data_IF_549262220663
#
_entry.id   IF_549262220663
#
_cell.length_a   1.000
_cell.length_b   1.000
_cell.length_c   1.000
_cell.angle_alpha   90.00
_cell.angle_beta   90.00
_cell.angle_gamma   90.00
#
_symmetry.space_group_name_H-M   'P 1'
#
loop_
_entity.id
_entity.type
_entity.pdbx_description
1 polymer ?
#
# COMPACT_ATOMS: atom_id res chain seq x y z
N UNK A 1 21.01 18.53 -9.28
CA UNK A 1 19.51 18.39 -9.20
C UNK A 1 19.06 18.53 -7.60
N UNK A 2 18.40 19.80 -7.81
CA UNK A 2 17.74 20.08 -6.51
C UNK A 2 16.41 19.62 -6.09
N UNK A 3 16.29 19.48 -4.53
CA UNK A 3 14.88 19.11 -4.05
C UNK A 3 13.97 19.78 -5.11
N UNK A 4 14.42 21.45 -5.23
CA UNK A 4 13.06 22.05 -5.93
C UNK A 4 12.75 22.11 -7.19
N UNK A 5 14.06 21.23 -7.72
CA UNK A 5 13.53 21.22 -9.24
C UNK A 5 12.95 19.88 -9.41
N UNK A 6 13.10 18.55 -8.00
CA UNK A 6 12.54 17.65 -8.64
C UNK A 6 11.20 17.59 -8.03
N UNK A 7 11.04 18.61 -7.06
CA UNK A 7 9.46 18.82 -6.71
C UNK A 7 8.65 19.27 -7.98
N UNK A 8 9.33 19.98 -8.79
CA UNK A 8 8.52 21.34 -9.51
C UNK A 8 7.91 20.19 -10.80
N UNK A 9 8.92 19.14 -11.20
CA UNK A 9 8.72 18.64 -11.79
C UNK A 9 7.93 16.88 -11.74
N UNK A 10 7.78 16.81 -10.10
CA UNK A 10 6.52 16.19 -10.00
C UNK A 10 5.03 16.44 -9.78
N UNK A 11 5.24 18.13 -9.35
CA UNK A 11 3.70 18.78 -9.38
C UNK A 11 2.97 18.75 -10.77
N UNK A 12 4.03 19.19 -11.31
CA UNK A 12 3.50 19.37 -12.78
C UNK A 12 2.84 17.99 -13.52
N UNK A 13 2.98 16.84 -12.92
CA UNK A 13 2.11 15.79 -13.23
C UNK A 13 1.49 15.08 -12.64
N UNK A 14 0.68 15.75 -11.21
CA UNK A 14 0.03 15.33 -10.45
C UNK A 14 -1.06 15.19 -10.93
N UNK A 15 -1.88 13.93 -10.60
CA UNK A 15 -3.49 14.31 -10.86
C UNK A 15 -4.08 15.30 -9.74
N UNK A 16 -5.10 15.97 -10.65
CA UNK A 16 -6.34 16.82 -9.61
C UNK A 16 -6.48 16.02 -8.07
N UNK A 17 -6.49 16.72 -7.26
CA UNK A 17 -6.76 16.78 -6.32
C UNK A 17 -5.75 15.89 -5.15
N UNK A 18 -4.73 16.08 -5.27
CA UNK A 18 -3.35 15.43 -4.81
C UNK A 18 -2.36 15.85 -4.17
N UNK A 19 -1.59 15.82 -3.21
CA UNK A 19 -1.32 16.17 -2.09
C UNK A 19 -0.07 15.51 -1.38
N UNK A 20 0.11 14.15 -2.08
CA UNK A 20 0.85 13.13 -1.33
C UNK A 20 1.51 12.51 -2.83
N UNK A 21 2.84 12.52 -2.92
CA UNK A 21 3.95 12.01 -3.60
C UNK A 21 5.21 11.80 -3.67
N UNK A 22 5.91 10.80 -4.62
CA UNK A 22 7.21 10.99 -4.46
C UNK A 22 7.76 11.73 -4.90
N UNK A 23 8.68 12.81 -4.04
CA UNK A 23 9.15 14.24 -4.38
C UNK A 23 10.83 13.39 -5.35
N UNK A 24 11.47 12.62 -4.40
CA UNK A 24 12.65 12.51 -4.97
C UNK A 24 12.73 10.73 -5.29
N UNK A 25 13.20 10.10 -5.70
CA UNK A 25 13.59 8.54 -5.81
C UNK A 25 15.01 8.24 -6.35
N UNK A 26 15.47 8.73 -7.32
CA UNK A 26 16.85 8.48 -8.06
C UNK A 26 17.89 9.48 -8.24
N UNK A 27 17.43 10.95 -7.52
CA UNK A 27 18.33 12.05 -6.95
C UNK A 27 19.53 11.95 -6.70
N UNK A 28 19.21 11.09 -5.76
CA UNK A 28 20.40 10.43 -4.62
C UNK A 28 20.41 9.09 -4.16
N UNK A 29 20.91 8.47 -4.63
CA UNK A 29 21.56 6.93 -4.76
C UNK A 29 21.22 6.53 -2.54
N UNK A 30 20.13 5.67 -2.96
CA UNK A 30 20.22 5.17 -1.27
C UNK A 30 19.35 6.32 -0.56
N UNK A 31 18.95 6.95 -1.37
CA UNK A 31 17.67 8.12 -0.79
C UNK A 31 16.79 8.30 -1.59
N UNK A 32 15.01 8.40 -0.48
CA UNK A 32 13.91 8.30 -1.24
C UNK A 32 13.20 9.38 -0.55
N UNK A 33 12.69 10.64 -0.84
CA UNK A 33 11.87 11.19 -0.13
C UNK A 33 10.46 11.43 -1.03
N UNK A 34 9.34 10.69 0.34
CA UNK A 34 8.24 11.02 -0.15
C UNK A 34 7.43 12.73 0.02
N UNK A 35 6.60 13.37 0.07
CA UNK A 35 5.89 14.29 0.35
C UNK A 35 4.57 13.94 0.43
N UNK A 36 3.80 14.08 1.81
CA UNK A 36 2.37 14.12 2.42
C UNK A 36 2.06 15.49 2.82
N UNK A 37 1.28 16.08 1.79
CA UNK A 37 0.97 17.59 1.90
C UNK A 37 2.25 18.65 2.56
N UNK A 38 1.79 19.08 3.76
CA UNK A 38 2.86 19.59 4.48
C UNK A 38 4.16 19.05 5.25
N UNK A 39 3.94 17.98 5.50
CA UNK A 39 5.03 16.61 5.81
C UNK A 39 5.46 16.05 4.84
N UNK A 40 7.05 15.82 5.02
CA UNK A 40 8.29 15.21 4.08
C UNK A 40 8.86 13.77 5.25
N UNK A 41 8.99 12.44 4.40
CA UNK A 41 9.57 11.65 4.76
C UNK A 41 10.69 11.23 3.82
N UNK A 42 11.79 11.45 5.14
CA UNK A 42 13.56 11.21 4.35
C UNK A 42 13.35 9.87 4.38
N UNK A 43 13.61 8.86 3.53
CA UNK A 43 13.27 7.54 3.90
C UNK A 43 15.38 7.49 3.62
N UNK A 44 16.20 6.58 4.22
CA UNK A 44 17.40 6.67 4.31
C UNK A 44 17.98 4.77 4.27
N UNK A 45 18.50 4.63 2.93
CA UNK A 45 18.90 2.92 2.88
C UNK A 45 19.99 2.83 2.68
N UNK A 46 20.81 3.92 3.33
CA UNK A 46 22.56 3.79 3.17
C UNK A 46 22.82 4.91 4.76
N UNK A 47 23.84 4.54 5.03
CA UNK A 47 24.44 5.72 6.04
C UNK A 47 24.38 7.50 5.33
N UNK A 48 23.88 7.86 6.04
CA UNK A 48 23.89 9.42 5.43
C UNK A 48 23.92 10.31 6.03
N UNK A 49 25.59 11.12 5.93
CA UNK A 49 25.94 11.82 7.79
C UNK A 49 25.08 13.39 7.24
N UNK A 50 25.16 13.30 5.87
CA UNK A 50 24.02 14.14 5.28
C UNK A 50 23.28 14.91 5.78
N UNK A 51 22.23 14.19 6.57
CA UNK A 51 20.75 14.07 7.06
C UNK A 51 20.14 15.05 6.81
N UNK A 52 20.83 15.43 8.17
CA UNK A 52 20.64 16.90 8.38
C UNK A 52 20.23 18.18 7.32
N UNK A 53 21.50 18.05 6.47
CA UNK A 53 21.28 19.12 5.62
C UNK A 53 20.41 18.35 4.53
N UNK A 54 20.04 17.82 4.09
CA UNK A 54 19.10 17.40 3.40
C UNK A 54 17.59 17.57 3.82
N UNK A 55 17.55 17.38 5.27
CA UNK A 55 16.04 17.98 5.95
C UNK A 55 15.71 19.63 5.58
N UNK A 56 17.18 19.93 6.12
CA UNK A 56 17.34 21.68 6.17
C UNK A 56 16.60 21.91 4.87
N UNK A 57 17.22 21.70 3.78
CA UNK A 57 16.66 21.44 2.29
C UNK A 57 15.46 21.52 2.11
N UNK A 58 14.78 20.90 2.01
CA UNK A 58 13.33 19.82 2.53
C UNK A 58 12.58 21.22 2.86
N UNK A 59 12.75 21.30 4.26
CA UNK A 59 12.01 22.30 4.84
C UNK A 59 11.67 23.64 3.85
N UNK A 60 12.79 23.69 3.51
CA UNK A 60 12.99 25.20 2.44
C UNK A 60 12.33 24.91 1.51
N UNK A 61 11.15 24.22 1.63
CA UNK A 61 10.61 24.06 0.49
C UNK A 61 8.92 24.64 0.89
N UNK A 62 8.51 25.40 -0.34
CA UNK A 62 7.02 25.99 -0.05
C UNK A 62 5.97 24.64 0.54
N UNK A 63 5.41 25.49 1.32
CA UNK A 63 4.86 24.70 2.19
C UNK A 63 4.75 23.40 2.33
N UNK A 64 6.46 22.91 3.35
CA UNK A 64 6.45 21.69 4.11
C UNK A 64 6.84 22.61 5.42
N UNK A 65 6.39 21.83 6.34
CA UNK A 65 6.38 22.67 8.08
C UNK A 65 7.56 21.17 8.60
N UNK A 66 7.78 20.11 8.54
CA UNK A 66 8.09 18.92 8.98
C UNK A 66 8.66 17.90 8.17
N UNK A 67 10.18 17.48 8.24
CA UNK A 67 10.89 16.58 7.74
C UNK A 67 11.41 15.46 8.93
N UNK A 68 10.58 14.10 8.53
CA UNK A 68 11.06 12.71 9.55
C UNK A 68 11.60 11.90 8.49
N UNK A 69 12.67 11.20 9.69
CA UNK A 69 13.70 10.49 9.01
C UNK A 69 13.13 8.81 9.45
N UNK A 70 13.24 8.35 8.55
CA UNK A 70 12.84 6.92 8.29
C UNK A 70 14.40 6.14 7.71
N UNK A 71 15.33 5.89 8.82
CA UNK A 71 16.50 4.51 8.43
C UNK A 71 15.82 3.37 8.00
N UNK A 72 16.35 3.01 7.22
CA UNK A 72 15.88 1.57 6.83
C UNK A 72 17.44 1.18 6.05
N UNK A 73 17.90 0.12 6.98
CA UNK A 73 19.21 -0.36 6.38
C UNK A 73 18.72 -1.80 5.88
N UNK A 74 19.38 -2.25 4.68
CA UNK A 74 19.29 -2.95 3.78
C UNK A 74 19.49 -4.24 4.41
N UNK A 75 20.60 -4.21 5.74
CA UNK A 75 20.52 -5.79 6.05
C UNK A 75 19.05 -6.00 7.40
N UNK A 76 18.56 -7.18 6.82
CA UNK A 76 17.49 -7.40 8.29
C UNK A 76 18.09 -7.56 9.71
N UNK A 77 19.90 -7.76 9.50
CA UNK A 77 20.68 -7.99 10.90
C UNK A 77 20.47 -6.85 11.77
N UNK A 78 20.87 -5.52 10.38
CA UNK A 78 20.46 -4.65 11.32
C UNK A 78 19.51 -3.93 12.02
N UNK A 79 18.29 -4.02 10.96
CA UNK A 79 16.98 -4.09 11.52
C UNK A 79 16.45 -4.66 12.67
N UNK A 80 17.22 -5.79 13.00
CA UNK A 80 16.51 -6.50 14.43
C UNK A 80 17.42 -6.00 15.21
N UNK A 81 18.67 -5.65 15.71
CA UNK A 81 19.57 -4.85 16.16
C UNK A 81 19.36 -3.61 16.48
N UNK A 82 18.60 -2.59 15.85
CA UNK A 82 18.55 -1.53 16.02
C UNK A 82 17.24 -0.58 17.09
N UNK A 83 16.68 -0.27 18.27
CA UNK A 83 15.98 0.56 18.43
C UNK A 83 15.09 1.19 16.93
N UNK A 84 13.55 0.43 17.54
CA UNK A 84 12.67 1.05 16.38
C UNK A 84 12.57 2.28 16.73
N UNK A 85 13.03 3.18 18.21
CA UNK A 85 13.15 4.70 17.81
C UNK A 85 14.31 5.22 17.13
N UNK A 86 15.27 4.50 17.10
CA UNK A 86 16.62 5.05 16.38
C UNK A 86 16.43 4.90 14.58
N UNK A 87 15.32 3.59 14.07
CA UNK A 87 14.93 3.44 12.82
C UNK A 87 13.80 5.00 12.37
N UNK A 88 13.23 5.03 13.06
CA UNK A 88 11.89 5.77 12.98
C UNK A 88 11.62 6.90 13.84
N UNK A 89 12.26 8.29 14.02
CA UNK A 89 12.30 8.80 15.02
C UNK A 89 10.70 9.70 15.61
N UNK A 90 10.15 9.37 16.46
CA UNK A 90 9.14 10.06 16.55
C UNK A 90 8.78 11.49 16.26
N UNK A 91 10.19 12.04 16.83
CA UNK A 91 10.10 13.79 16.42
C UNK A 91 10.82 13.65 15.13
N UNK A 92 10.08 15.16 14.58
CA UNK A 92 11.05 15.79 13.30
C UNK A 92 12.16 15.68 13.62
N UNK A 93 13.09 15.79 12.46
CA UNK A 93 14.34 16.11 11.93
C UNK A 93 14.01 17.71 11.90
N UNK A 94 13.29 18.09 11.18
CA UNK A 94 13.51 19.29 10.97
C UNK A 94 12.12 20.21 10.92
N UNK A 95 12.14 21.06 10.97
CA UNK A 95 10.25 22.00 11.45
C UNK A 95 9.86 21.35 12.42
N UNK A 96 8.53 21.21 12.50
CA UNK A 96 7.61 21.30 13.80
C UNK A 96 6.92 19.94 14.01
N UNK A 97 6.68 19.64 15.02
CA UNK A 97 6.32 18.10 15.45
C UNK A 97 4.55 18.02 15.00
N UNK A 98 4.17 17.28 14.23
CA UNK A 98 2.69 16.79 14.39
C UNK A 98 2.67 15.77 14.14
N UNK A 99 1.49 15.05 14.80
CA UNK A 99 1.00 13.61 15.32
C UNK A 99 0.12 12.77 13.81
N UNK A 100 -0.62 14.01 13.27
CA UNK A 100 -1.06 13.41 12.09
C UNK A 100 -1.38 14.54 11.07
N UNK A 101 -1.15 14.07 9.85
CA UNK A 101 -1.76 14.71 8.43
C UNK A 101 -3.05 14.57 7.77
N UNK A 102 -4.10 15.12 7.49
CA UNK A 102 -4.52 14.76 6.30
C UNK A 102 -3.90 15.28 4.76
N UNK A 103 -4.08 14.08 3.87
CA UNK A 103 -3.55 14.59 2.51
C UNK A 103 -4.33 13.78 1.43
N UNK A 104 -4.31 14.40 0.55
CA UNK A 104 -5.34 13.76 -1.00
C UNK A 104 -4.59 12.93 -1.70
N UNK A 105 -5.25 12.15 -2.60
CA UNK A 105 -4.96 11.31 -3.31
C UNK A 105 -5.56 10.86 -4.42
N UNK A 106 -6.08 12.03 -5.64
CA UNK A 106 -6.97 11.69 -6.85
C UNK A 106 -8.19 11.58 -5.94
N UNK A 107 -8.24 12.77 -5.31
CA UNK A 107 -9.77 12.85 -4.28
C UNK A 107 -9.61 11.97 -3.19
N UNK A 108 -9.18 11.19 -2.75
CA UNK A 108 -9.29 10.07 -1.65
C UNK A 108 -8.71 10.99 -1.00
N UNK A 109 -9.50 11.27 0.61
CA UNK A 109 -8.37 11.75 1.42
C UNK A 109 -7.99 10.71 2.76
N UNK A 110 -6.52 10.57 3.31
CA UNK A 110 -6.24 9.41 3.71
C UNK A 110 -4.85 10.35 5.18
N UNK A 111 -5.20 9.95 6.54
CA UNK A 111 -4.71 10.33 7.53
C UNK A 111 -2.93 9.61 7.30
N UNK A 112 -2.11 10.55 7.45
CA UNK A 112 -0.77 10.17 7.70
C UNK A 112 -0.54 10.33 8.97
N UNK A 113 0.20 9.04 9.69
CA UNK A 113 1.09 9.10 11.08
C UNK A 113 2.73 9.23 10.98
N UNK A 114 3.45 10.34 10.69
CA UNK A 114 4.56 10.54 10.80
C UNK A 114 5.60 9.67 11.53
N UNK A 115 5.42 10.05 12.68
CA UNK A 115 6.11 9.47 13.98
C UNK A 115 5.68 7.81 14.20
N UNK A 116 4.52 7.00 13.59
CA UNK A 116 4.10 5.50 13.44
C UNK A 116 5.17 4.69 13.05
N UNK A 117 6.81 4.43 13.75
CA UNK A 117 7.09 4.12 12.81
C UNK A 117 7.85 3.58 11.76
N UNK A 118 8.09 3.08 10.81
CA UNK A 118 9.04 3.14 8.91
C UNK A 118 7.73 3.55 8.05
N UNK A 119 6.30 2.85 8.23
CA UNK A 119 5.42 3.20 7.49
C UNK A 119 4.11 3.67 8.13
N UNK A 120 3.83 5.09 7.17
CA UNK A 120 3.26 6.12 7.48
C UNK A 120 1.86 6.37 7.52
N UNK A 121 1.28 5.44 6.63
CA UNK A 121 0.14 5.03 6.72
C UNK A 121 -0.69 5.10 4.80
N UNK A 122 0.23 5.48 3.95
CA UNK A 122 0.16 5.20 2.73
C UNK A 122 1.13 4.79 1.98
N UNK A 123 1.27 4.16 0.84
CA UNK A 123 1.80 3.57 0.14
C UNK A 123 1.54 4.09 -1.24
N UNK A 124 2.64 4.86 -1.50
CA UNK A 124 2.34 5.39 -2.94
C UNK A 124 2.57 4.49 -4.42
N UNK A 125 3.07 3.96 -4.81
CA UNK A 125 3.56 2.64 -5.36
C UNK A 125 2.26 2.07 -5.93
N UNK A 126 1.44 1.62 -4.73
CA UNK A 126 -0.02 1.39 -5.39
C UNK A 126 -1.41 2.27 -5.85
N UNK A 127 -0.81 3.71 -5.86
CA UNK A 127 -1.47 4.80 -6.75
C UNK A 127 -2.26 4.04 -7.37
N UNK A 128 -2.15 3.86 -8.57
CA UNK A 128 -2.81 3.53 -10.12
C UNK A 128 -3.49 2.15 -9.46
N UNK A 129 -3.12 0.70 -8.67
CA UNK A 129 -4.26 0.27 -7.96
C UNK A 129 -5.34 0.35 -7.12
N UNK A 130 -5.15 1.70 -6.53
CA UNK A 130 -6.50 1.88 -5.93
C UNK A 130 -7.11 2.46 -6.92
N UNK A 131 -6.68 3.94 -8.40
CA UNK A 131 -7.59 3.85 -8.97
C UNK A 131 -8.25 3.19 -9.75
N UNK A 132 -7.44 2.06 -10.26
CA UNK A 132 -8.25 0.94 -10.96
C UNK A 132 -9.06 -0.02 -10.15
N UNK A 133 -8.90 -0.11 -8.79
CA UNK A 133 -10.03 -0.67 -7.86
C UNK A 133 -11.07 0.38 -7.83
N UNK A 134 -11.19 1.58 -7.58
CA UNK A 134 -12.20 2.67 -7.96
C UNK A 134 -13.23 2.42 -9.18
N UNK A 135 -12.07 2.30 -10.26
CA UNK A 135 -13.29 1.94 -11.42
C UNK A 135 -14.01 0.95 -11.52
N UNK A 136 -13.41 0.34 -10.86
CA UNK A 136 -13.81 -1.59 -10.78
C UNK A 136 -15.36 -2.04 -10.00
N UNK A 137 -15.20 -0.56 -8.87
CA UNK A 137 -15.76 -0.92 -7.61
C UNK A 137 -17.16 -0.95 -7.62
N UNK A 138 -17.80 -0.71 -8.68
CA UNK A 138 -19.24 0.10 -8.46
C UNK A 138 -20.08 -0.71 -8.55
N UNK A 139 -21.03 -1.11 -7.15
CA UNK A 139 -22.45 -1.98 -7.21
C UNK A 139 -21.36 -3.54 -6.65
N UNK A 140 -20.20 -3.61 -6.44
CA UNK A 140 -19.70 -4.97 -6.54
C UNK A 140 -19.32 -4.62 -4.73
N UNK A 141 -19.11 -6.13 -3.87
CA UNK A 141 -18.95 -6.40 -2.70
C UNK A 141 -17.09 -6.63 -2.44
N UNK A 142 -16.46 -5.84 -2.25
CA UNK A 142 -14.74 -6.42 -1.74
C UNK A 142 -14.70 -6.83 -1.06
N UNK A 143 -13.67 -7.48 -0.84
CA UNK A 143 -12.43 -8.12 -0.03
C UNK A 143 -11.13 -7.67 -0.39
N UNK A 144 -10.83 -6.25 0.74
CA UNK A 144 -9.29 -6.06 1.01
C UNK A 144 -8.40 -6.77 1.79
N UNK A 145 -7.95 -7.56 1.35
CA UNK A 145 -6.87 -8.08 2.57
C UNK A 145 -5.27 -8.20 2.40
N UNK A 146 -5.05 -7.94 3.86
CA UNK A 146 -3.58 -7.17 3.83
C UNK A 146 -3.68 -5.85 4.34
N UNK A 147 -4.97 -5.30 4.51
CA UNK A 147 -5.63 -4.20 3.74
C UNK A 147 -5.07 -3.23 4.93
N UNK A 148 -4.00 -2.81 5.52
CA UNK A 148 -2.89 -1.98 6.16
C UNK A 148 -3.82 -0.95 6.70
N UNK A 149 -4.10 0.44 6.68
CA UNK A 149 -4.57 1.44 6.66
C UNK A 149 -5.75 1.37 5.70
N UNK A 150 -6.59 0.53 5.10
CA UNK A 150 -7.64 0.47 4.47
C UNK A 150 -7.43 1.39 3.22
N UNK A 151 -6.15 1.48 2.34
CA UNK A 151 -6.16 2.57 1.38
C UNK A 151 -7.46 1.71 0.19
N UNK A 152 -7.36 1.01 -0.26
CA UNK A 152 -8.43 0.03 -1.13
C UNK A 152 -9.61 0.01 -0.74
N UNK A 153 -9.74 -0.82 0.73
CA UNK A 153 -11.15 -0.52 1.10
C UNK A 153 -11.82 0.76 1.03
N UNK A 154 -11.26 2.11 1.52
CA UNK A 154 -11.70 3.31 1.48
C UNK A 154 -12.12 3.83 -0.12
N UNK A 155 -10.97 3.38 -1.31
CA UNK A 155 -10.94 3.59 -2.21
C UNK A 155 -12.77 3.21 -3.25
N UNK A 156 -12.37 2.15 -2.70
CA UNK A 156 -13.42 1.14 -3.21
C UNK A 156 -15.02 1.84 -3.31
N UNK A 157 -14.54 1.85 -1.71
CA UNK A 157 -16.21 2.56 -1.32
C UNK A 157 -16.28 4.07 -2.28
N UNK A 158 -15.84 4.72 -2.17
CA UNK A 158 -16.03 6.22 -2.92
C UNK A 158 -16.16 5.39 -4.38
N UNK A 159 -15.49 4.53 -5.23
CA UNK A 159 -15.92 3.63 -6.38
C UNK A 159 -17.28 2.96 -6.62
N UNK A 160 -18.16 3.68 -5.29
CA UNK A 160 -19.01 2.77 -5.54
C UNK A 160 -19.64 1.23 -5.12
N UNK A 161 -18.69 1.12 -4.35
CA UNK A 161 -18.85 -0.50 -3.76
C UNK A 161 -20.04 -0.43 -2.49
N UNK A 162 -20.61 -1.49 -2.72
CA UNK A 162 -21.55 -1.97 -1.98
C UNK A 162 -21.22 -2.51 -0.36
N UNK A 163 -20.23 -2.52 -0.46
CA UNK A 163 -19.83 -3.49 0.66
C UNK A 163 -17.85 -3.44 0.56
N UNK A 164 -17.21 -2.89 1.62
CA UNK A 164 -15.61 -3.03 1.34
C UNK A 164 -15.15 -3.72 2.89
N UNK A 165 -15.24 -5.09 3.05
CA UNK A 165 -14.53 -6.10 4.16
C UNK A 165 -13.04 -5.11 3.91
N UNK A 166 -12.44 -5.40 4.81
CA UNK A 166 -11.03 -5.14 5.12
C UNK A 166 -10.56 -6.22 6.35
N UNK A 167 -9.45 -6.33 5.83
CA UNK A 167 -8.76 -8.26 6.41
C UNK A 167 -7.40 -7.52 6.53
N UNK A 168 -6.99 -7.52 7.73
CA UNK A 168 -5.21 -7.19 8.33
C UNK A 168 -5.01 -8.08 9.80
N UNK A 169 -4.05 -8.53 10.14
CA UNK A 169 -3.77 -9.15 11.45
C UNK A 169 -3.48 -8.01 12.22
N UNK A 170 -3.62 -6.60 12.38
CA UNK A 170 -3.59 -5.85 13.18
C UNK A 170 -4.84 -5.04 12.56
N UNK A 171 -5.43 -4.89 14.69
CA UNK A 171 -6.07 -3.87 14.76
C UNK A 171 -5.87 -2.72 14.83
N UNK A 172 -5.11 -2.32 15.02
CA UNK A 172 -4.28 -0.64 15.34
C UNK A 172 -4.69 -0.25 13.68
N UNK A 173 -3.83 -1.16 12.88
CA UNK A 173 -3.91 -0.35 11.60
C UNK A 173 -5.36 -0.37 10.89
N UNK A 174 -6.05 -1.16 11.33
CA UNK A 174 -7.81 -1.17 11.00
C UNK A 174 -8.51 -0.32 11.71
N UNK A 175 -8.18 0.70 12.89
CA UNK A 175 -8.90 1.17 13.59
C UNK A 175 -8.66 2.30 12.64
N UNK A 176 -6.70 2.95 12.38
CA UNK A 176 -6.44 3.64 11.43
C UNK A 176 -7.22 3.56 9.71
N UNK A 177 -7.48 2.85 9.36
CA UNK A 177 -8.57 2.56 8.16
C UNK A 177 -10.56 2.84 8.65
N UNK A 178 -10.17 2.82 9.47
CA UNK A 178 -12.04 3.40 10.16
C UNK A 178 -11.93 4.36 10.08
N UNK A 179 -10.41 5.51 10.59
CA UNK A 179 -10.31 7.04 10.49
C UNK A 179 -10.29 7.50 9.41
N UNK A 180 -9.88 6.83 7.91
CA UNK A 180 -9.57 6.97 6.94
C UNK A 180 -11.18 6.59 5.95
N UNK A 181 -11.88 5.87 6.42
CA UNK A 181 -12.93 5.77 6.02
C UNK A 181 -13.93 6.95 6.05
N UNK A 182 -14.20 7.53 7.30
CA UNK A 182 -14.87 8.96 8.18
C UNK A 182 -14.24 9.54 7.48
N UNK A 183 -12.84 10.27 7.18
CA UNK A 183 -12.00 11.19 6.62
C UNK A 183 -13.52 11.58 5.16
N UNK A 184 -13.66 10.64 4.30
CA UNK A 184 -14.32 10.36 2.74
C UNK A 184 -15.69 10.24 3.17
N UNK A 185 -16.50 10.35 4.33
CA UNK A 185 -17.65 10.68 4.60
C UNK A 185 -18.80 9.29 4.72
N UNK A 186 -17.93 8.56 5.04
CA UNK A 186 -18.59 7.37 5.21
C UNK A 186 -18.72 7.02 6.82
N UNK A 187 -19.58 6.02 7.33
CA UNK A 187 -20.23 5.63 8.28
C UNK A 187 -19.40 4.43 8.68
N UNK A 188 -18.17 4.12 9.12
CA UNK A 188 -17.61 2.81 9.19
C UNK A 188 -18.60 1.30 9.51
N UNK A 189 -18.90 0.72 9.09
CA UNK A 189 -19.35 -0.84 9.91
C UNK A 189 -18.57 -1.59 10.19
N UNK A 190 -18.42 -2.11 11.51
CA UNK A 190 -17.10 -2.67 12.64
C UNK A 190 -17.00 -4.23 12.27
N UNK A 191 -18.41 -4.74 11.17
CA UNK A 191 -18.43 -6.30 10.54
C UNK A 191 -16.99 -6.08 9.36
N UNK A 192 -16.56 -4.77 8.61
CA UNK A 192 -16.07 -4.50 7.31
C UNK A 192 -14.53 -4.39 8.18
N UNK A 193 -14.34 -4.21 9.58
CA UNK A 193 -12.74 -4.29 10.03
C UNK A 193 -12.30 -5.51 10.45
N UNK A 194 -12.67 -6.48 9.63
CA UNK A 194 -11.67 -7.55 10.64
C UNK A 194 -10.34 -8.21 10.72
N UNK A 195 -10.29 -8.26 12.25
CA UNK A 195 -8.67 -8.95 12.15
C UNK A 195 -8.37 -10.20 12.77
N UNK A 196 -7.17 -10.68 12.03
CA UNK A 196 -6.75 -11.86 11.87
C UNK A 196 -5.84 -12.28 10.84
N UNK A 197 -5.38 -13.29 10.75
CA UNK A 197 -4.95 -13.89 9.58
C UNK A 197 -5.63 -14.46 8.17
N UNK A 198 -4.98 -13.82 7.31
CA UNK A 198 -5.72 -13.60 5.74
C UNK A 198 -6.26 -15.66 5.59
N UNK A 199 -5.61 -16.47 5.66
CA UNK A 199 -5.92 -17.62 5.07
C UNK A 199 -7.15 -18.36 6.01
N UNK A 200 -6.69 -17.99 7.61
CA UNK A 200 -8.15 -18.73 8.34
C UNK A 200 -9.41 -18.09 7.48
N UNK A 201 -9.20 -16.59 7.52
CA UNK A 201 -10.22 -16.06 7.16
C UNK A 201 -10.94 -16.17 6.17
N UNK A 202 -9.93 -16.35 4.94
CA UNK A 202 -10.52 -16.94 3.43
C UNK A 202 -11.28 -18.18 3.76
N UNK A 203 -10.69 -19.25 4.52
CA UNK A 203 -11.23 -20.66 4.62
C UNK A 203 -12.21 -20.45 5.60
N UNK A 204 -12.68 -19.55 6.31
CA UNK A 204 -14.08 -19.41 6.97
C UNK A 204 -15.12 -18.63 6.00
N UNK A 205 -14.91 -17.57 5.10
CA UNK A 205 -15.61 -16.79 4.21
C UNK A 205 -16.72 -18.11 3.32
N UNK A 206 -15.38 -19.21 2.86
CA UNK A 206 -15.75 -19.98 1.71
C UNK A 206 -16.33 -21.45 2.96
N UNK A 207 -16.26 -21.58 4.05
CA UNK A 207 -17.45 -22.25 4.90
C UNK A 207 -18.53 -21.99 4.83
N UNK A 208 -18.73 -20.26 4.78
CA UNK A 208 -20.12 -20.29 5.29
C UNK A 208 -20.43 -19.53 3.65
N UNK A 209 -20.34 -19.93 2.35
CA UNK A 209 -20.50 -19.54 1.00
C UNK A 209 -20.05 -17.98 1.19
N UNK A 210 -19.79 -17.52 1.42
CA UNK A 210 -19.67 -16.32 1.55
C UNK A 210 -18.56 -15.49 0.23
N UNK A 211 -18.90 -15.19 -0.58
CA UNK A 211 -18.73 -14.74 -1.79
C UNK A 211 -18.06 -13.28 -2.03
N UNK A 212 -17.51 -12.93 -2.85
CA UNK A 212 -16.88 -11.03 -3.35
C UNK A 212 -16.33 -10.99 -4.62
N UNK A 213 -17.04 -9.87 -5.22
CA UNK A 213 -17.24 -9.51 -6.66
C UNK A 213 -15.45 -9.09 -6.88
N UNK A 214 -14.67 -8.77 -6.07
CA UNK A 214 -13.24 -8.04 -5.92
C UNK A 214 -13.05 -8.49 -4.89
N UNK A 215 -11.75 -9.24 -5.23
CA UNK A 215 -11.07 -9.56 -4.12
C UNK A 215 -9.18 -9.24 -4.23
N UNK A 216 -8.95 -8.91 -3.22
CA UNK A 216 -7.33 -7.37 -3.78
C UNK A 216 -6.39 -8.19 -2.85
N UNK A 217 -5.70 -8.78 -3.16
CA UNK A 217 -4.42 -9.30 -2.74
C UNK A 217 -2.57 -8.97 -2.99
N UNK A 218 -2.54 -7.99 -1.72
CA UNK A 218 -1.43 -7.74 -1.67
C UNK A 218 -0.68 -7.36 -0.37
N UNK A 219 0.31 -8.73 -0.53
CA UNK A 219 0.73 -9.22 0.91
C UNK A 219 2.06 -8.86 0.97
N UNK A 220 2.70 -8.66 2.34
CA UNK A 220 3.93 -8.53 2.68
C UNK A 220 4.62 -9.35 2.00
N UNK A 221 5.92 -9.22 1.67
CA UNK A 221 6.64 -9.70 0.70
C UNK A 221 7.55 -11.13 1.62
N UNK A 222 6.90 -10.91 2.73
CA UNK A 222 7.58 -12.21 4.24
C UNK A 222 6.06 -12.06 5.58
N UNK A 223 5.35 -12.98 5.72
CA UNK A 223 5.00 -12.99 7.07
C UNK A 223 4.71 -14.05 7.73
N UNK A 224 5.08 -14.24 8.96
CA UNK A 224 4.90 -15.17 10.10
C UNK A 224 3.98 -14.93 11.06
N UNK A 225 3.13 -16.16 11.06
CA UNK A 225 2.11 -16.24 11.84
C UNK A 225 2.82 -17.46 12.86
N UNK A 226 1.42 -17.63 14.15
CA UNK A 226 2.09 -18.80 15.00
C UNK A 226 1.82 -20.25 14.55
N UNK A 227 1.33 -20.06 13.36
CA UNK A 227 1.19 -21.71 12.89
C UNK A 227 1.94 -21.98 11.17
N UNK A 228 2.44 -20.68 10.50
CA UNK A 228 2.93 -20.91 9.25
C UNK A 228 3.85 -19.63 8.82
N UNK A 229 4.58 -19.97 7.97
CA UNK A 229 5.54 -18.80 7.26
C UNK A 229 4.96 -19.10 5.87
N UNK A 230 4.86 -17.14 5.45
CA UNK A 230 4.18 -16.55 4.09
C UNK A 230 5.70 -16.25 3.45
N UNK A 231 6.01 -16.77 2.10
CA UNK A 231 7.19 -15.94 1.41
C UNK A 231 6.44 -15.84 -0.20
N UNK A 232 6.05 -14.06 0.13
CA UNK A 232 5.53 -13.47 -1.79
C UNK A 232 5.81 -14.29 -2.68
N UNK A 233 7.45 -14.37 -2.37
CA UNK A 233 7.94 -14.96 -3.88
C UNK A 233 8.32 -16.54 -4.05
N UNK A 234 7.43 -17.15 -3.03
CA UNK A 234 7.37 -18.87 -3.43
C UNK A 234 6.18 -19.15 -2.88
N UNK A 235 5.46 -18.47 -2.31
CA UNK A 235 3.97 -19.21 -1.97
C UNK A 235 2.93 -18.56 -2.11
N UNK A 236 3.23 -17.31 -3.20
CA UNK A 236 1.94 -16.61 -3.78
C UNK A 236 0.72 -17.48 -4.17
N UNK A 237 1.20 -18.89 -5.11
CA UNK A 237 0.08 -19.60 -5.17
C UNK A 237 -0.59 -20.00 -4.11
N UNK A 238 -0.70 -20.33 -3.14
CA UNK A 238 -1.02 -20.61 -2.05
C UNK A 238 -2.08 -20.06 -1.47
N UNK A 239 -2.13 -18.38 -1.86
CA UNK A 239 -2.79 -17.54 -1.25
C UNK A 239 -3.66 -17.17 -2.50
N UNK A 240 -3.51 -17.09 -3.85
CA UNK A 240 -4.35 -17.04 -4.88
C UNK A 240 -5.36 -18.21 -4.78
N UNK A 241 -4.79 -19.45 -4.41
CA UNK A 241 -5.75 -20.53 -4.45
C UNK A 241 -6.63 -20.92 -2.87
N UNK A 242 -6.36 -19.91 -2.29
CA UNK A 242 -7.56 -19.84 -1.05
C UNK A 242 -8.57 -18.31 -1.10
N UNK A 243 -7.98 -17.50 -2.20
CA UNK A 243 -8.56 -16.24 -1.98
C UNK A 243 -9.60 -16.77 -3.64
N UNK A 244 -9.13 -17.95 -4.25
CA UNK A 244 -10.35 -18.30 -5.50
C UNK A 244 -11.78 -19.02 -4.99
N UNK A 245 -11.51 -19.48 -3.89
CA UNK A 245 -13.01 -19.95 -3.38
C UNK A 245 -13.31 -18.96 -2.67
N UNK A 246 -13.22 -17.59 -2.58
CA UNK A 246 -14.13 -16.81 -1.93
C UNK A 246 -14.56 -16.07 -2.87
N UNK A 247 -14.30 -15.91 -4.47
CA UNK A 247 -14.44 -15.03 -5.43
C UNK A 247 -16.15 -15.68 -6.52
N UNK A 248 -17.10 -14.87 -6.14
CA UNK A 248 -17.82 -14.38 -6.88
C UNK A 248 -18.04 -15.13 -8.87
N UNK A 249 -18.87 -15.74 -9.18
CA UNK A 249 -18.76 -16.12 -10.26
C UNK A 249 -18.69 -14.79 -11.58
N UNK A 250 -17.48 -14.78 -12.34
CA UNK A 250 -17.02 -13.21 -12.72
C UNK A 250 -16.47 -12.59 -12.19
N UNK A 251 -16.05 -12.75 -10.78
CA UNK A 251 -15.67 -11.86 -10.12
C UNK A 251 -14.08 -11.62 -10.24
N UNK A 252 -13.22 -10.49 -9.92
CA UNK A 252 -12.59 -9.80 -10.26
C UNK A 252 -11.10 -9.96 -9.08
N UNK A 253 -10.07 -10.77 -9.12
CA UNK A 253 -9.27 -10.81 -8.48
C UNK A 253 -7.50 -9.55 -8.54
N UNK A 254 -7.61 -8.66 -8.03
CA UNK A 254 -6.27 -7.62 -8.08
C UNK A 254 -5.18 -9.10 -7.02
N UNK A 255 -4.39 -9.54 -7.87
CA UNK A 255 -2.86 -9.95 -6.96
C UNK A 255 -1.75 -8.86 -7.32
N UNK A 256 -1.40 -8.17 -6.26
CA UNK A 256 -0.62 -7.64 -6.40
C UNK A 256 1.14 -8.15 -5.49
N UNK A 257 2.27 -7.92 -5.59
CA UNK A 257 3.38 -8.08 -5.00
C UNK A 257 4.04 -7.57 -5.42
N UNK A 258 5.43 -6.84 -4.35
CA UNK A 258 6.18 -5.90 -4.03
C UNK A 258 6.98 -6.82 -3.46
N UNK A 259 7.93 -7.76 -3.78
CA UNK A 259 9.08 -8.27 -3.98
C UNK A 259 9.77 -8.50 -5.40
N UNK A 260 11.39 -8.39 -5.45
CA UNK A 260 11.73 -8.81 -6.83
C UNK A 260 11.86 -10.29 -6.79
N UNK A 261 11.40 -10.65 -8.42
CA UNK A 261 10.72 -11.88 -9.11
C UNK A 261 10.36 -11.71 -10.37
N UNK A 262 10.50 -12.10 -11.35
CA UNK A 262 10.71 -12.36 -12.56
C UNK A 262 8.94 -11.95 -12.76
N UNK A 263 8.33 -11.14 -13.84
CA UNK A 263 6.91 -11.18 -14.40
C UNK A 263 6.52 -12.50 -14.58
N UNK A 264 7.47 -13.51 -15.50
CA UNK A 264 7.09 -15.01 -15.44
C UNK A 264 6.60 -15.55 -14.35
N UNK A 265 7.42 -15.69 -13.16
CA UNK A 265 7.72 -15.94 -11.87
C UNK A 265 6.05 -15.94 -11.53
N UNK A 266 5.94 -14.60 -11.00
CA UNK A 266 4.37 -14.15 -10.79
C UNK A 266 3.34 -14.98 -11.50
N UNK A 267 3.23 -14.76 -12.71
CA UNK A 267 2.15 -14.84 -13.90
C UNK A 267 2.10 -16.69 -13.22
N UNK A 268 3.22 -17.58 -13.46
CA UNK A 268 3.22 -18.51 -12.99
C UNK A 268 2.74 -18.80 -11.26
N UNK A 269 3.03 -18.81 -10.77
CA UNK A 269 2.11 -18.38 -9.30
C UNK A 269 0.74 -18.15 -9.27
N UNK A 270 0.17 -17.33 -10.42
CA UNK A 270 -0.66 -16.76 -10.53
C UNK A 270 -1.80 -18.16 -11.41
N UNK A 271 -1.30 -18.95 -12.35
CA UNK A 271 -1.51 -20.00 -12.50
C UNK A 271 -1.70 -20.80 -11.86
N UNK A 272 -0.68 -21.11 -11.27
CA UNK A 272 -0.49 -22.54 -10.20
C UNK A 272 -2.20 -22.51 -9.53
N UNK A 273 -2.09 -20.77 -8.74
CA UNK A 273 -3.26 -20.58 -7.73
C UNK A 273 -4.71 -20.93 -8.15
N UNK A 274 -4.87 -20.57 -9.40
CA UNK A 274 -5.98 -20.57 -10.28
C UNK A 274 -6.54 -21.68 -10.41
N UNK A 275 -5.25 -22.66 -10.89
CA UNK A 275 -5.29 -24.22 -10.99
C UNK A 275 -6.20 -24.85 -12.50
N UNK A 276 -7.52 -25.33 -12.15
CA UNK A 276 -8.05 -25.49 -13.54
C UNK A 276 -9.28 -24.12 -14.31
N UNK A 277 -9.44 -23.23 -12.94
CA UNK A 277 -10.05 -21.91 -13.24
C UNK A 277 -9.09 -21.03 -14.03
N UNK A 278 -10.03 -20.65 -15.56
CA UNK A 278 -9.73 -19.94 -16.78
C UNK A 278 -10.22 -18.29 -15.66
N UNK A 279 -8.83 -17.85 -16.08
CA UNK A 279 -9.11 -16.11 -15.53
C UNK A 279 -8.82 -15.18 -16.96
N UNK A 280 -9.10 -14.19 -17.58
CA UNK A 280 -8.70 -12.98 -18.32
C UNK A 280 -8.05 -12.09 -17.70
N UNK A 281 -6.75 -11.83 -18.18
CA UNK A 281 -6.42 -10.78 -17.48
C UNK A 281 -7.01 -9.02 -18.19
N UNK A 282 -6.99 -8.69 -17.43
CA UNK A 282 -7.86 -7.20 -17.66
C UNK A 282 -6.79 -6.16 -17.99
N UNK A 283 -5.85 -6.31 -17.31
CA UNK A 283 -5.16 -5.49 -16.87
C UNK A 283 -3.48 -5.78 -16.13
N UNK A 284 -2.44 -5.16 -16.51
CA UNK A 284 -1.37 -5.07 -16.06
C UNK A 284 -0.50 -3.87 -14.87
N UNK A 285 -0.41 -4.28 -14.07
CA UNK A 285 -0.05 -2.92 -13.18
C UNK A 285 1.90 -2.86 -12.61
N UNK A 286 2.14 -1.80 -12.32
CA UNK A 286 3.95 -1.54 -11.96
C UNK A 286 3.43 -0.61 -11.21
N UNK A 287 4.52 0.35 -10.40
CA UNK A 287 4.14 1.40 -9.31
C UNK A 287 3.86 2.07 -10.56
N UNK A 288 2.87 3.66 -9.60
CA UNK A 288 2.74 4.70 -10.06
C UNK A 288 4.14 5.34 -11.03
N UNK A 289 3.58 5.64 -12.03
CA UNK A 289 4.95 6.04 -12.94
C UNK A 289 5.31 7.59 -12.86
N UNK A 290 3.86 8.05 -12.19
CA UNK A 290 3.96 9.57 -11.38
C UNK A 290 5.33 9.72 -10.36
N UNK A 291 5.20 8.71 -9.32
CA UNK A 291 5.96 8.67 -8.20
C UNK A 291 7.06 7.81 -8.59
N UNK A 292 7.25 6.79 -9.35
CA UNK A 292 8.52 6.42 -9.50
C UNK A 292 8.70 6.44 -10.94
N UNK A 293 10.61 6.33 -10.88
CA UNK A 293 10.90 6.87 -12.40
C UNK A 293 11.22 5.03 -13.34
N UNK A 294 11.77 4.22 -12.56
CA UNK A 294 11.79 3.08 -12.87
C UNK A 294 11.24 2.20 -12.18
N UNK A 295 10.63 1.00 -12.56
CA UNK A 295 9.27 0.17 -12.29
C UNK A 295 10.21 -0.22 -10.85
N UNK A 296 9.75 0.10 -9.76
CA UNK A 296 9.71 -0.50 -8.40
C UNK A 296 9.49 -2.06 -8.25
N UNK A 297 9.43 -2.75 -7.65
CA UNK A 297 9.56 -4.41 -7.29
C UNK A 297 7.95 -4.60 -7.74
N UNK A 298 7.24 -3.48 -7.15
CA UNK A 298 5.43 -3.59 -7.50
C UNK A 298 4.96 -4.15 -8.73
N UNK A 299 4.46 -5.59 -9.18
CA UNK A 299 3.79 -5.73 -9.76
C UNK A 299 2.20 -6.38 -9.68
N UNK A 300 1.27 -6.22 -10.31
CA UNK A 300 0.16 -6.08 -9.86
C UNK A 300 -0.48 -6.89 -11.62
N UNK A 301 -1.80 -7.74 -11.18
CA UNK A 301 -2.58 -8.10 -12.40
C UNK A 301 -3.72 -7.74 -11.67
N UNK A 302 -4.63 -7.47 -12.50
CA UNK A 302 -6.43 -7.54 -12.49
C UNK A 302 -6.74 -8.71 -13.38
N UNK A 303 -7.40 -9.67 -13.06
CA UNK A 303 -8.10 -10.67 -13.29
C UNK A 303 -9.69 -10.86 -13.24
N UNK A 304 -10.19 -11.16 -14.36
CA UNK A 304 -11.58 -11.38 -14.44
C UNK A 304 -11.31 -13.25 -14.58
N UNK A 305 -12.28 -14.02 -13.40
CA UNK A 305 -12.51 -15.23 -13.51
C UNK A 305 -13.56 -15.48 -14.30
N UNK A 306 -13.65 -16.83 -14.94
CA UNK A 306 -14.53 -17.07 -15.80
C UNK A 306 -15.23 -17.95 -14.74
N UNK A 307 -16.42 -18.35 -15.05
CA UNK A 307 -17.93 -19.12 -14.32
C UNK A 307 -17.30 -20.53 -14.40
N UNK A 308 -17.83 -21.29 -13.58
CA UNK A 308 -17.34 -22.22 -13.26
C UNK A 308 -17.91 -23.45 -13.82
#
# INVERSE_FOLDING_TARGET
VTFRDANARRVSKLPPDTTCYRLSDEDLPGITVDRFGPGVVLSLYRDAPEEQRLADELLALDGIESVYVKRRPREARKLANEAAAELAPAMPIAGVPNETFTVTECGVTFEIRPANGLSVGLYLDARDARQLVRTHASGRSVLNTFSYTCGFGVTARLGGATRAANLDASRKVLDWGEQNLKLNGFSPDRHDFISGDTFDWLARFAKKGETFDLVILDPPGFATTKTSRFTAARDYHRLVSAAETVLAPKGLLLAMCNVEQSSRDFDDQLRRGLGARRAKEVTRLTASAIDFRQPAALQGRLLELQAR
#
